data_IF_791759385279
#
_entry.id   IF_791759385279
#
_cell.length_a   1.000
_cell.length_b   1.000
_cell.length_c   1.000
_cell.angle_alpha   90.00
_cell.angle_beta   90.00
_cell.angle_gamma   90.00
#
_symmetry.space_group_name_H-M   'P 1'
#
loop_
_entity.id
_entity.type
_entity.pdbx_description
1 polymer ?
#
# COMPACT_ATOMS: atom_id res chain seq x y z
N UNK A 1 -62.64 -28.10 23.24
CA UNK A 1 -62.37 -27.26 22.53
C UNK A 1 -61.16 -26.14 23.08
N UNK A 2 -59.98 -26.29 23.10
CA UNK A 2 -58.98 -25.77 23.53
C UNK A 2 -57.92 -25.58 22.34
N UNK A 3 -57.74 -24.42 22.11
CA UNK A 3 -57.03 -23.82 20.54
C UNK A 3 -55.73 -23.61 21.56
N UNK A 4 -54.65 -24.91 20.88
CA UNK A 4 -53.02 -24.45 21.62
C UNK A 4 -52.47 -23.40 20.29
N UNK A 5 -52.34 -22.19 21.03
CA UNK A 5 -51.46 -21.31 19.85
C UNK A 5 -49.82 -22.20 19.67
N UNK A 6 -49.76 -22.40 18.68
CA UNK A 6 -48.58 -22.76 18.47
C UNK A 6 -48.16 -21.45 17.46
N UNK A 7 -47.58 -20.83 17.69
CA UNK A 7 -46.81 -19.74 16.33
C UNK A 7 -45.74 -20.53 15.71
N UNK A 8 -45.66 -20.02 14.09
CA UNK A 8 -44.85 -20.44 13.34
C UNK A 8 -43.30 -19.71 14.11
N UNK A 9 -42.24 -20.56 14.53
CA UNK A 9 -41.30 -20.12 14.56
C UNK A 9 -40.44 -19.82 13.49
N UNK A 10 -40.26 -18.89 12.12
CA UNK A 10 -39.98 -18.68 11.09
C UNK A 10 -38.77 -17.41 11.64
N UNK A 11 -37.76 -17.81 12.43
CA UNK A 11 -36.63 -16.77 12.14
C UNK A 11 -35.62 -17.75 11.40
N UNK A 12 -35.62 -17.38 10.02
CA UNK A 12 -34.99 -17.71 8.70
C UNK A 12 -33.72 -16.47 8.86
N UNK A 13 -32.70 -17.33 9.74
CA UNK A 13 -31.21 -16.78 10.26
C UNK A 13 -30.83 -16.71 8.58
N UNK A 14 -30.61 -16.04 7.65
CA UNK A 14 -30.17 -15.66 6.53
C UNK A 14 -28.26 -15.97 6.75
N UNK A 15 -27.57 -16.64 6.15
CA UNK A 15 -26.53 -17.09 6.33
C UNK A 15 -25.62 -15.61 6.29
N UNK A 16 -24.01 -15.70 6.99
CA UNK A 16 -23.65 -14.42 6.65
C UNK A 16 -22.25 -15.01 6.58
N UNK A 17 -21.54 -13.69 6.00
CA UNK A 17 -19.91 -14.15 6.15
C UNK A 17 -18.94 -13.87 6.88
N UNK A 18 -18.33 -15.31 7.62
CA UNK A 18 -17.73 -15.28 8.45
C UNK A 18 -16.29 -14.27 8.49
N UNK A 19 -16.03 -14.12 7.48
CA UNK A 19 -14.49 -12.77 7.19
C UNK A 19 -14.97 -12.29 6.24
N UNK A 20 -13.97 -11.50 5.83
CA UNK A 20 -14.12 -10.73 4.49
C UNK A 20 -13.61 -11.47 3.78
N UNK A 21 -14.33 -11.30 2.14
CA UNK A 21 -13.31 -11.59 0.95
C UNK A 21 -12.89 -10.02 0.55
N UNK A 22 -11.40 -10.16 0.21
CA UNK A 22 -10.57 -9.27 -0.02
C UNK A 22 -9.84 -9.21 -1.36
N UNK A 23 -9.16 -7.88 -2.11
CA UNK A 23 -8.58 -8.24 -3.25
C UNK A 23 -7.42 -8.08 -2.87
N UNK A 24 -6.07 -8.58 -3.52
CA UNK A 24 -4.37 -8.32 -3.30
C UNK A 24 -4.25 -6.66 -3.85
N UNK A 25 -4.12 -5.55 -3.51
CA UNK A 25 -3.48 -4.63 -3.82
C UNK A 25 -1.94 -4.39 -3.76
N UNK A 26 -1.38 -3.23 -4.77
CA UNK A 26 -0.11 -3.04 -4.40
C UNK A 26 0.24 -2.61 -2.92
N UNK A 27 1.56 -3.39 -3.18
CA UNK A 27 2.26 -3.02 -1.77
C UNK A 27 1.73 -4.58 -0.94
N UNK A 28 1.11 -5.19 -1.05
CA UNK A 28 0.82 -6.70 -0.25
C UNK A 28 -0.27 -6.41 0.25
N UNK A 29 -1.29 -5.46 0.27
CA UNK A 29 -2.28 -4.85 0.64
C UNK A 29 -3.69 -5.80 0.39
N UNK A 30 -4.19 -6.26 1.07
CA UNK A 30 -5.62 -7.10 1.46
C UNK A 30 -7.04 -5.97 1.22
N UNK A 31 -7.36 -5.34 0.12
CA UNK A 31 -8.62 -4.11 0.19
C UNK A 31 -10.08 -5.17 0.47
N UNK A 32 -10.68 -5.09 1.31
CA UNK A 32 -11.77 -5.80 1.79
C UNK A 32 -13.23 -5.56 0.77
N UNK A 33 -13.75 -6.05 -0.12
CA UNK A 33 -14.76 -6.10 -1.23
C UNK A 33 -16.24 -6.59 -0.56
N UNK A 34 -16.01 -7.69 0.58
CA UNK A 34 -17.57 -8.13 1.24
C UNK A 34 -16.95 -8.28 2.39
N UNK A 35 -17.66 -7.18 3.13
CA UNK A 35 -17.24 -7.78 4.72
C UNK A 35 -18.04 -8.46 5.08
N UNK A 36 -17.05 -9.42 6.44
CA UNK A 36 -17.55 -10.19 7.63
C UNK A 36 -19.36 -9.84 7.76
N UNK A 37 -19.99 -10.70 8.15
CA UNK A 37 -21.47 -10.41 8.48
C UNK A 37 -22.18 -9.88 7.66
N UNK A 38 -21.82 -9.93 5.97
CA UNK A 38 -22.64 -9.94 4.84
C UNK A 38 -23.96 -10.80 4.68
N UNK A 39 -24.91 -10.73 4.94
CA UNK A 39 -25.85 -11.50 4.75
C UNK A 39 -26.14 -12.13 2.86
N UNK A 40 -26.02 -13.64 2.80
CA UNK A 40 -26.02 -14.00 2.05
C UNK A 40 -27.13 -14.08 1.13
N UNK A 41 -27.39 -14.41 -0.06
CA UNK A 41 -26.49 -14.15 -1.16
C UNK A 41 -26.18 -12.74 -1.06
N UNK A 42 -25.26 -12.36 -1.61
CA UNK A 42 -24.70 -10.93 -1.91
C UNK A 42 -23.80 -11.21 -3.00
N UNK A 43 -23.22 -9.81 -3.88
CA UNK A 43 -22.47 -9.47 -4.22
C UNK A 43 -22.31 -7.85 -3.80
N UNK A 44 -20.49 -7.58 -4.60
CA UNK A 44 -20.34 -6.45 -4.72
C UNK A 44 -19.30 -5.80 -5.58
N UNK A 45 -19.02 -4.92 -5.78
CA UNK A 45 -18.03 -4.26 -7.66
C UNK A 45 -17.20 -3.40 -6.72
N UNK A 46 -16.33 -3.18 -7.05
CA UNK A 46 -14.87 -2.17 -6.79
C UNK A 46 -14.35 -1.85 -8.13
N UNK A 47 -13.88 -0.79 -8.33
CA UNK A 47 -13.05 -0.43 -9.33
C UNK A 47 -11.65 0.04 -8.91
N UNK A 48 -10.94 -0.82 -9.68
CA UNK A 48 -9.39 -0.63 -9.34
C UNK A 48 -8.90 -0.04 -10.22
N UNK A 49 -6.99 0.17 -10.67
CA UNK A 49 -6.33 0.74 -11.57
C UNK A 49 -5.17 0.24 -11.85
N UNK A 50 -4.37 -0.22 -13.13
CA UNK A 50 -3.02 -0.51 -13.19
C UNK A 50 -2.19 0.57 -12.00
N UNK A 51 -0.79 -0.70 -11.32
CA UNK A 51 -0.19 0.06 -10.56
C UNK A 51 1.30 0.68 -11.86
N UNK A 52 1.47 0.20 -12.46
CA UNK A 52 2.51 0.71 -13.90
C UNK A 52 2.43 0.87 -14.73
N UNK A 53 3.20 1.65 -15.42
CA UNK A 53 2.74 2.33 -16.54
C UNK A 53 2.91 1.93 -17.44
N UNK A 54 1.96 1.64 -18.64
CA UNK A 54 1.90 0.56 -19.86
C UNK A 54 1.96 -0.66 -19.51
N UNK A 55 1.10 -1.12 -17.90
CA UNK A 55 0.82 -2.29 -17.27
C UNK A 55 -0.30 -3.13 -18.67
N UNK A 56 0.20 -4.58 -19.28
CA UNK A 56 -0.61 -4.90 -19.72
C UNK A 56 -1.71 -6.02 -19.31
N UNK A 57 -1.29 -6.61 -18.02
CA UNK A 57 -2.13 -7.50 -17.44
C UNK A 57 -1.95 -7.10 -16.27
N UNK A 58 -3.12 -7.47 -15.30
CA UNK A 58 -3.50 -7.38 -14.18
C UNK A 58 -3.46 -8.45 -13.37
N UNK A 59 -3.10 -9.49 -12.63
CA UNK A 59 -3.59 -10.08 -11.25
C UNK A 59 -4.10 -10.12 -10.21
N UNK A 60 -5.63 -10.62 -10.39
CA UNK A 60 -6.70 -10.53 -9.27
C UNK A 60 -6.41 -11.70 -8.47
N UNK A 61 -5.93 -11.14 -7.16
CA UNK A 61 -5.69 -12.91 -6.33
C UNK A 61 -7.20 -12.25 -4.86
N UNK A 62 -7.87 -13.25 -5.02
CA UNK A 62 -9.09 -13.59 -4.07
C UNK A 62 -8.73 -13.93 -2.77
N UNK A 63 -8.53 -12.97 -1.27
CA UNK A 63 -8.21 -13.17 0.24
C UNK A 63 -9.65 -13.58 0.56
N UNK A 64 -9.20 -14.26 1.81
CA UNK A 64 -10.14 -14.74 2.68
C UNK A 64 -9.74 -14.74 3.98
N UNK A 65 -9.94 -13.45 4.82
CA UNK A 65 -9.57 -13.17 6.43
C UNK A 65 -10.13 -11.70 6.82
N UNK A 66 -9.21 -11.01 7.89
CA UNK A 66 -9.17 -9.85 8.35
C UNK A 66 -8.15 -8.90 8.58
N UNK A 67 -7.20 -9.35 7.90
CA UNK A 67 -5.73 -8.50 8.32
C UNK A 67 -5.97 -7.99 6.64
N UNK A 68 -5.44 -6.81 7.18
CA UNK A 68 -5.02 -5.69 5.96
C UNK A 68 -3.76 -6.00 5.37
N UNK A 69 -2.74 -6.86 5.62
CA UNK A 69 -1.78 -7.43 4.64
C UNK A 69 -2.44 -8.85 3.87
N UNK A 70 -2.24 -8.95 2.89
CA UNK A 70 -2.23 -10.13 2.39
C UNK A 70 -1.43 -11.56 3.16
N UNK A 71 -0.59 -11.71 3.51
CA UNK A 71 -0.28 -12.34 4.41
C UNK A 71 -0.71 -13.29 5.52
N UNK A 72 -1.36 -11.91 6.04
CA UNK A 72 -2.77 -12.34 7.73
C UNK A 72 -4.07 -13.13 6.42
N UNK A 73 -3.99 -13.22 5.64
CA UNK A 73 -4.98 -13.43 5.01
C UNK A 73 -4.98 -15.29 4.22
N UNK A 74 -5.75 -16.45 4.19
CA UNK A 74 -6.29 -16.97 3.26
C UNK A 74 -6.45 -16.94 1.83
N UNK A 75 -5.44 -17.05 0.75
CA UNK A 75 -5.40 -17.55 -0.36
C UNK A 75 -6.71 -17.69 -1.02
N UNK A 76 -7.81 -17.64 -1.50
CA UNK A 76 -9.02 -18.52 -2.77
C UNK A 76 -8.34 -18.77 -4.08
N UNK A 77 -7.46 -17.89 -4.64
CA UNK A 77 -7.39 -18.38 -5.62
C UNK A 77 -6.61 -16.99 -6.38
N UNK A 78 -6.15 -16.93 -7.82
CA UNK A 78 -5.64 -15.92 -8.89
C UNK A 78 -6.18 -16.50 -9.91
N UNK A 79 -6.09 -15.08 -10.86
CA UNK A 79 -6.46 -15.28 -12.24
C UNK A 79 -5.96 -14.20 -12.67
N UNK A 80 -5.66 -14.05 -14.40
CA UNK A 80 -4.95 -12.97 -14.85
C UNK A 80 -5.80 -12.74 -15.85
N UNK A 81 -6.16 -10.98 -15.90
CA UNK A 81 -7.34 -10.19 -17.21
C UNK A 81 -5.97 -9.69 -17.43
N UNK A 82 -5.40 -10.40 -18.94
CA UNK A 82 -4.50 -9.87 -19.89
C UNK A 82 -5.09 -8.86 -21.16
N UNK A 83 -4.41 -8.29 -21.87
CA UNK A 83 -4.55 -7.65 -23.22
C UNK A 83 -5.19 -6.19 -22.50
N UNK A 84 -4.69 -5.66 -21.37
CA UNK A 84 -4.89 -3.86 -20.87
C UNK A 84 -4.30 -3.33 -22.29
N UNK A 85 -4.87 -2.49 -22.74
CA UNK A 85 -4.06 -1.24 -23.28
C UNK A 85 -2.97 -0.34 -22.51
N UNK A 86 -1.69 -0.02 -23.72
CA UNK A 86 -0.55 0.33 -22.85
C UNK A 86 -1.69 1.25 -22.23
N UNK A 87 -1.33 2.17 -20.89
CA UNK A 87 -1.41 3.85 -20.66
C UNK A 87 -0.66 3.88 -19.27
N UNK A 88 -0.54 5.24 -18.75
CA UNK A 88 0.62 5.64 -17.51
C UNK A 88 -1.05 4.86 -16.57
N UNK A 89 -0.26 4.45 -15.40
CA UNK A 89 -1.25 3.89 -14.33
C UNK A 89 -2.12 5.07 -13.65
N UNK A 90 -2.48 4.23 -13.16
CA UNK A 90 -3.90 5.05 -12.78
C UNK A 90 -4.80 5.17 -14.00
N UNK A 91 -4.67 5.07 -15.05
CA UNK A 91 -5.64 5.56 -15.85
C UNK A 91 -6.40 3.70 -16.40
N UNK A 92 -6.08 2.90 -16.94
CA UNK A 92 -6.89 1.90 -16.75
C UNK A 92 -7.47 1.34 -15.70
N UNK A 93 -8.68 1.53 -16.36
CA UNK A 93 -9.78 1.05 -14.98
C UNK A 93 -10.25 -0.50 -14.88
N UNK A 94 -10.26 -1.56 -13.80
CA UNK A 94 -10.71 -2.42 -13.67
C UNK A 94 -11.71 -2.68 -12.73
N UNK A 95 -12.64 -3.31 -13.31
CA UNK A 95 -14.21 -3.12 -12.46
C UNK A 95 -13.98 -4.90 -11.98
N UNK A 96 -13.77 -5.13 -10.79
CA UNK A 96 -13.26 -6.32 -10.19
C UNK A 96 -15.15 -6.71 -9.15
N UNK A 97 -15.96 -7.65 -9.81
CA UNK A 97 -17.08 -8.02 -9.23
C UNK A 97 -16.76 -8.98 -8.36
N UNK A 98 -17.24 -9.52 -6.82
CA UNK A 98 -17.39 -10.73 -5.84
C UNK A 98 -18.88 -10.89 -5.82
N UNK A 99 -19.20 -12.21 -6.25
CA UNK A 99 -20.17 -12.71 -5.79
C UNK A 99 -20.32 -13.68 -4.98
N UNK A 100 -21.38 -14.54 -4.13
CA UNK A 100 -21.93 -15.76 -3.36
C UNK A 100 -23.36 -15.71 -3.32
N UNK A 101 -23.51 -16.21 -4.00
CA UNK A 101 -24.44 -16.85 -4.32
C UNK A 101 -25.41 -17.75 -3.13
N UNK A 102 -26.63 -18.06 -3.28
CA UNK A 102 -27.95 -18.89 -1.97
C UNK A 102 -27.03 -20.31 -2.00
N UNK A 103 -26.20 -20.99 -2.62
CA UNK A 103 -25.48 -22.11 -3.22
C UNK A 103 -24.48 -22.00 -2.74
N UNK A 104 -23.66 -20.89 -1.98
CA UNK A 104 -22.21 -20.38 -1.36
C UNK A 104 -21.60 -20.60 -2.84
N UNK A 105 -22.13 -20.82 -3.88
CA UNK A 105 -21.11 -20.37 -5.06
C UNK A 105 -20.19 -18.95 -4.81
N UNK A 106 -19.21 -19.03 -4.71
CA UNK A 106 -18.20 -17.39 -5.02
C UNK A 106 -17.94 -17.44 -6.35
N UNK A 107 -18.14 -16.09 -7.03
CA UNK A 107 -17.87 -15.94 -8.05
C UNK A 107 -16.95 -14.42 -8.40
N UNK A 108 -15.81 -14.79 -9.18
CA UNK A 108 -14.65 -13.53 -9.07
C UNK A 108 -14.76 -13.35 -10.31
N UNK A 109 -15.32 -11.67 -10.99
CA UNK A 109 -14.89 -11.10 -11.95
C UNK A 109 -14.23 -10.17 -12.34
N UNK A 110 -13.09 -9.85 -13.17
CA UNK A 110 -12.35 -8.68 -13.55
C UNK A 110 -12.41 -8.35 -15.10
N UNK A 111 -12.90 -7.16 -15.00
CA UNK A 111 -13.27 -6.37 -16.20
C UNK A 111 -12.61 -5.01 -16.72
N UNK A 112 -12.26 -4.79 -17.91
CA UNK A 112 -11.70 -3.51 -18.26
C UNK A 112 -12.83 -2.96 -18.89
N UNK A 113 -12.64 -2.09 -18.24
CA UNK A 113 -13.93 -1.13 -18.74
C UNK A 113 -14.05 -0.36 -20.31
N UNK A 114 -12.49 0.02 -20.79
CA UNK A 114 -12.64 0.43 -21.98
C UNK A 114 -12.74 -0.65 -22.94
N UNK A 115 -12.32 -1.41 -22.92
CA UNK A 115 -12.41 -2.90 -23.78
C UNK A 115 -13.30 -3.70 -23.84
N UNK A 116 -14.07 -3.56 -22.57
CA UNK A 116 -14.90 -4.37 -22.43
C UNK A 116 -14.71 -5.79 -21.53
N UNK A 117 -13.59 -6.19 -22.39
CA UNK A 117 -12.92 -7.81 -22.03
C UNK A 117 -12.65 -8.20 -20.66
N UNK A 118 -13.21 -9.36 -20.22
CA UNK A 118 -13.21 -9.58 -18.78
C UNK A 118 -12.57 -11.13 -18.69
N UNK A 119 -11.97 -11.52 -17.29
CA UNK A 119 -11.48 -12.86 -16.83
C UNK A 119 -12.28 -13.18 -15.42
N UNK A 120 -12.75 -14.47 -15.54
CA UNK A 120 -13.30 -14.75 -14.41
C UNK A 120 -12.71 -15.64 -13.33
N UNK A 121 -13.08 -15.89 -12.11
CA UNK A 121 -12.81 -17.36 -11.70
C UNK A 121 -14.02 -17.51 -10.44
N UNK A 122 -14.54 -18.90 -10.62
CA UNK A 122 -15.42 -19.60 -10.03
C UNK A 122 -14.81 -20.82 -8.93
N UNK A 123 -15.32 -20.60 -8.10
CA UNK A 123 -15.11 -21.95 -6.71
C UNK A 123 -16.50 -22.05 -6.08
N UNK A 124 -16.70 -23.15 -5.70
CA UNK A 124 -17.46 -23.81 -5.10
C UNK A 124 -16.90 -23.84 -3.44
N UNK A 125 -17.06 -23.20 -2.75
CA UNK A 125 -16.11 -23.08 -1.78
C UNK A 125 -17.68 -22.67 -0.21
N UNK A 126 -17.68 -23.95 0.64
CA UNK A 126 -18.32 -23.65 1.67
C UNK A 126 -18.03 -22.60 2.80
N UNK A 127 -17.93 -21.25 2.05
CA UNK A 127 -17.78 -20.12 3.08
C UNK A 127 -18.12 -20.10 4.82
N UNK A 128 -19.17 -20.62 5.03
CA UNK A 128 -19.97 -20.26 6.28
C UNK A 128 -19.07 -21.58 7.57
N UNK A 129 -18.23 -22.53 6.93
CA UNK A 129 -17.83 -23.58 7.92
C UNK A 129 -16.05 -23.24 7.71
N UNK A 130 -15.70 -22.43 6.58
CA UNK A 130 -13.83 -22.26 6.30
C UNK A 130 -13.30 -21.08 7.58
N UNK A 131 -12.69 -22.13 8.50
CA UNK A 131 -11.50 -21.47 9.35
C UNK A 131 -10.79 -20.79 8.42
N UNK A 132 -10.41 -19.45 8.51
CA UNK A 132 -8.94 -18.48 8.56
C UNK A 132 -7.62 -19.70 8.77
N UNK A 133 -7.16 -20.64 7.81
CA UNK A 133 -6.14 -21.09 8.53
C UNK A 133 -4.82 -20.62 9.07
N UNK A 134 -4.42 -21.10 10.28
CA UNK A 134 -3.57 -20.06 11.17
C UNK A 134 -2.67 -19.91 9.99
N UNK A 135 -1.91 -18.97 10.25
CA UNK A 135 -0.68 -18.62 9.24
C UNK A 135 0.26 -19.86 9.15
N UNK A 136 0.26 -20.78 8.12
CA UNK A 136 0.98 -21.27 7.75
C UNK A 136 1.64 -21.51 6.61
N UNK A 137 3.23 -21.26 6.51
CA UNK A 137 4.23 -21.28 5.50
C UNK A 137 4.25 -22.64 4.52
N UNK A 138 3.57 -23.60 4.79
CA UNK A 138 3.44 -24.58 4.43
C UNK A 138 3.08 -24.59 2.42
N UNK A 139 1.98 -23.75 2.43
CA UNK A 139 0.92 -23.42 1.45
C UNK A 139 1.42 -22.03 0.58
N UNK A 140 2.79 -21.55 0.94
CA UNK A 140 3.24 -20.67 0.20
C UNK A 140 3.18 -20.84 -1.47
N UNK A 141 2.16 -20.20 -2.33
CA UNK A 141 3.02 -20.11 -3.85
C UNK A 141 4.02 -19.15 -3.61
N UNK A 142 5.48 -19.33 -3.84
CA UNK A 142 6.69 -18.25 -4.60
C UNK A 142 6.25 -17.10 -4.76
N UNK A 143 5.72 -16.37 -4.04
CA UNK A 143 5.49 -14.35 -5.17
C UNK A 143 6.64 -14.01 -5.34
N UNK A 144 6.68 -13.67 -6.42
CA UNK A 144 7.66 -13.17 -7.02
C UNK A 144 6.86 -11.50 -7.15
N UNK A 145 7.65 -10.39 -6.63
CA UNK A 145 6.87 -8.87 -6.71
C UNK A 145 6.14 -8.84 -8.02
N UNK A 146 5.00 -8.73 -7.79
CA UNK A 146 4.03 -7.63 -7.25
C UNK A 146 4.53 -6.49 -9.22
N UNK A 147 4.86 -6.88 -10.29
CA UNK A 147 4.70 -6.11 -11.48
C UNK A 147 3.29 -6.04 -11.83
N UNK A 148 2.46 -6.76 -11.81
CA UNK A 148 1.02 -6.89 -12.56
C UNK A 148 -0.20 -6.40 -11.32
N UNK A 149 0.35 -5.92 -10.23
CA UNK A 149 -1.13 -5.60 -9.26
C UNK A 149 -1.61 -4.75 -9.61
N UNK A 150 -2.84 -4.36 -8.73
CA UNK A 150 -3.62 -3.18 -9.07
C UNK A 150 -4.08 -1.97 -7.67
N UNK A 151 -4.10 -1.13 -8.25
CA UNK A 151 -4.17 0.16 -6.64
C UNK A 151 -5.18 0.19 -6.43
N UNK A 152 -5.89 0.51 -5.38
CA UNK A 152 -6.91 0.72 -5.26
C UNK A 152 -7.68 1.73 -5.44
N UNK A 153 -8.74 1.76 -6.56
CA UNK A 153 -9.29 3.35 -7.39
C UNK A 153 -9.85 4.32 -5.88
N UNK A 154 -10.55 3.43 -5.19
CA UNK A 154 -10.91 4.90 -3.83
C UNK A 154 -9.97 5.33 -3.23
N UNK A 155 -8.40 5.07 -3.10
CA UNK A 155 -7.29 6.14 -2.70
C UNK A 155 -6.81 6.98 -3.49
N UNK A 156 -7.30 6.63 -5.53
CA UNK A 156 -7.25 7.62 -6.13
C UNK A 156 -8.07 8.34 -6.44
N UNK A 157 -9.65 8.26 -5.97
CA UNK A 157 -10.61 8.83 -6.30
C UNK A 157 -10.82 10.17 -5.15
N UNK A 158 -10.00 9.38 -3.65
CA UNK A 158 -10.10 10.54 -2.87
C UNK A 158 -9.02 11.83 -3.19
N UNK A 159 -8.19 11.04 -3.91
CA UNK A 159 -7.51 12.51 -5.06
C UNK A 159 -8.21 12.84 -6.11
N UNK A 160 -9.16 12.47 -6.40
CA UNK A 160 -9.43 13.08 -7.85
C UNK A 160 -10.92 13.57 -7.70
N UNK A 161 -11.66 12.98 -7.14
CA UNK A 161 -13.39 12.97 -7.11
C UNK A 161 -14.11 14.00 -5.93
N UNK A 162 -12.96 14.41 -5.21
CA UNK A 162 -13.16 15.21 -3.81
C UNK A 162 -13.98 16.80 -4.39
N UNK A 163 -15.26 16.85 -5.52
CA UNK A 163 -16.19 18.31 -5.86
C UNK A 163 -17.50 17.71 -5.59
N UNK A 164 -17.60 19.08 -5.00
CA UNK A 164 -18.63 19.90 -6.03
C UNK A 164 -18.50 21.28 -5.19
N UNK A 165 -18.36 22.35 -6.52
CA UNK A 165 -18.24 24.30 -6.24
C UNK A 165 -17.43 24.48 -5.63
N UNK A 166 -16.04 24.49 -6.42
CA UNK A 166 -15.63 25.87 -6.52
C UNK A 166 -14.61 26.24 -7.86
N UNK A 167 -14.98 26.71 -8.87
CA UNK A 167 -13.77 27.31 -9.84
C UNK A 167 -12.38 26.52 -10.43
N UNK A 168 -12.08 26.19 -12.08
CA UNK A 168 -11.15 26.23 -12.36
C UNK A 168 -10.57 27.55 -12.22
N UNK A 169 -9.11 27.28 -10.61
CA UNK A 169 -7.95 28.38 -11.04
C UNK A 169 -6.96 28.14 -10.86
N UNK A 170 -5.77 28.50 -11.78
CA UNK A 170 -4.71 28.96 -11.53
C UNK A 170 -4.13 27.67 -10.97
N UNK A 171 -2.90 27.28 -11.55
CA UNK A 171 -1.60 26.61 -11.14
C UNK A 171 -2.17 25.42 -9.83
N UNK A 172 -1.85 24.50 -10.52
CA UNK A 172 -2.28 23.19 -9.45
C UNK A 172 -0.93 23.65 -8.32
N UNK A 173 -1.55 24.41 -6.88
CA UNK A 173 -0.11 24.61 -5.96
C UNK A 173 1.03 23.20 -5.80
N UNK A 174 2.23 24.26 -6.03
CA UNK A 174 3.04 23.16 -6.09
C UNK A 174 2.74 22.25 -4.90
N UNK A 175 3.10 21.00 -4.93
CA UNK A 175 3.07 19.81 -3.91
C UNK A 175 4.08 20.25 -2.94
N UNK A 176 3.93 20.93 -1.79
CA UNK A 176 4.96 21.17 -0.90
C UNK A 176 5.35 20.38 -0.19
N UNK A 177 4.82 18.95 0.02
CA UNK A 177 5.05 17.87 0.46
C UNK A 177 5.42 17.22 -0.68
N UNK A 178 6.42 15.89 0.04
CA UNK A 178 7.21 15.05 -0.65
C UNK A 178 7.04 13.64 -0.43
N UNK A 179 6.72 12.79 -1.14
CA UNK A 179 6.24 11.12 -0.66
C UNK A 179 7.66 10.48 -1.14
N UNK A 180 8.63 9.60 -0.27
CA UNK A 180 9.57 9.34 -0.47
C UNK A 180 9.54 7.78 0.10
N UNK A 181 9.59 6.46 -0.68
CA UNK A 181 9.97 4.61 0.15
C UNK A 181 10.94 5.40 0.50
N UNK A 182 10.84 4.19 2.44
CA UNK A 182 11.87 4.23 3.43
C UNK A 182 11.94 2.68 2.82
N UNK A 183 12.91 1.97 2.50
CA UNK A 183 13.16 0.41 3.01
C UNK A 183 13.78 0.24 3.94
N UNK A 184 13.00 -0.49 4.77
CA UNK A 184 13.90 -1.17 6.12
C UNK A 184 14.20 -2.23 5.88
N UNK A 185 15.38 -2.85 6.57
CA UNK A 185 15.33 -4.26 6.55
C UNK A 185 13.90 -5.07 7.72
N UNK A 186 14.26 -6.27 7.52
CA UNK A 186 13.36 -7.20 8.45
C UNK A 186 14.25 -6.59 10.02
N UNK A 187 15.10 -6.77 10.17
CA UNK A 187 16.30 -6.24 11.46
C UNK A 187 15.42 -4.87 11.99
N UNK A 188 15.72 -4.27 11.50
CA UNK A 188 15.72 -2.84 11.67
C UNK A 188 14.44 -2.86 11.80
N UNK A 189 13.17 -3.19 11.06
CA UNK A 189 11.93 -2.97 11.53
C UNK A 189 11.43 -3.80 12.66
N UNK A 190 12.15 -4.49 12.94
CA UNK A 190 11.76 -5.38 14.54
C UNK A 190 12.30 -4.57 15.57
N UNK A 191 14.02 -4.20 15.60
CA UNK A 191 14.79 -3.82 16.22
C UNK A 191 14.94 -1.98 16.47
N UNK A 192 14.01 -1.05 15.37
CA UNK A 192 14.32 -0.02 15.28
C UNK A 192 15.64 0.36 14.37
N UNK A 193 16.09 1.69 13.56
CA UNK A 193 17.19 1.56 13.51
C UNK A 193 17.77 3.15 13.23
N UNK A 194 18.89 4.13 12.40
CA UNK A 194 19.25 5.42 12.09
C UNK A 194 19.38 5.11 10.95
N UNK A 195 18.40 5.20 9.81
CA UNK A 195 18.70 5.26 8.44
C UNK A 195 19.11 7.06 7.64
N UNK A 196 19.94 6.72 6.89
CA UNK A 196 20.02 8.16 6.10
C UNK A 196 19.35 7.73 4.40
N UNK A 197 19.47 8.57 3.88
CA UNK A 197 18.26 8.68 2.47
C UNK A 197 18.67 10.06 2.05
N UNK A 198 18.70 10.23 0.74
CA UNK A 198 18.57 11.73 -0.15
C UNK A 198 17.59 11.62 -0.60
N UNK A 199 16.97 13.14 -0.72
CA UNK A 199 15.88 13.34 -0.80
C UNK A 199 16.14 13.88 -1.94
N UNK A 200 15.31 14.58 -2.90
CA UNK A 200 15.49 15.93 -4.28
C UNK A 200 14.07 16.55 -3.79
N UNK A 201 14.62 17.95 -3.53
CA UNK A 201 13.65 18.85 -3.15
C UNK A 201 13.98 20.49 -4.50
N UNK A 202 13.10 20.91 -4.09
CA UNK A 202 13.05 22.41 -4.84
C UNK A 202 13.55 23.49 -3.46
N UNK A 203 14.93 24.23 -3.68
CA UNK A 203 15.18 25.09 -2.95
C UNK A 203 14.71 26.48 -3.98
N UNK A 204 14.68 27.60 -3.05
CA UNK A 204 14.99 29.05 -3.95
C UNK A 204 16.24 29.28 -4.39
N UNK A 205 16.30 29.64 -5.47
CA UNK A 205 17.65 29.91 -6.03
C UNK A 205 18.33 31.02 -5.32
N UNK A 206 19.46 30.93 -5.22
CA UNK A 206 20.35 31.82 -3.86
C UNK A 206 20.89 33.18 -4.86
N UNK A 207 20.68 33.14 -6.01
CA UNK A 207 21.20 34.37 -7.07
C UNK A 207 20.35 35.01 -7.05
N UNK A 208 18.79 34.59 -7.37
CA UNK A 208 17.70 35.90 -7.43
C UNK A 208 16.32 35.50 -6.26
N UNK A 209 17.02 34.94 -5.13
CA UNK A 209 15.89 35.01 -3.84
C UNK A 209 14.68 34.45 -4.42
N UNK A 210 14.22 33.86 -5.24
CA UNK A 210 12.91 33.25 -5.67
C UNK A 210 12.55 33.97 -7.05
N UNK A 211 13.20 35.14 -7.53
CA UNK A 211 12.76 36.15 -7.96
C UNK A 211 12.46 35.36 -9.59
N UNK A 212 13.60 34.79 -9.59
CA UNK A 212 13.32 34.22 -11.21
C UNK A 212 13.73 35.28 -12.21
N UNK A 213 14.66 36.76 -11.73
CA UNK A 213 14.94 37.67 -12.24
C UNK A 213 16.72 37.49 -12.37
N UNK A 214 17.36 38.10 -13.46
CA UNK A 214 18.26 38.21 -13.27
C UNK A 214 19.14 39.38 -11.89
N UNK A 215 19.73 38.74 -11.40
CA UNK A 215 20.33 40.03 -9.97
C UNK A 215 20.69 41.19 -10.94
N UNK A 216 20.23 42.64 -10.04
CA UNK A 216 19.81 43.71 -10.15
C UNK A 216 18.31 44.16 -11.59
N UNK A 217 17.93 42.96 -11.57
CA UNK A 217 16.52 42.99 -12.48
C UNK A 217 15.61 43.16 -11.68
N UNK A 218 14.29 43.75 -11.93
CA UNK A 218 12.67 43.61 -10.82
C UNK A 218 11.75 43.07 -12.15
N UNK A 219 11.14 42.18 -11.60
CA UNK A 219 9.87 41.45 -11.42
C UNK A 219 8.76 42.81 -11.88
N UNK A 220 8.05 43.32 -13.03
CA UNK A 220 7.09 44.33 -13.35
C UNK A 220 5.75 42.70 -12.98
N UNK A 221 4.88 43.33 -12.67
CA UNK A 221 3.42 42.71 -12.80
C UNK A 221 2.92 42.57 -14.12
N UNK A 222 2.67 41.57 -14.99
CA UNK A 222 2.48 41.33 -15.98
C UNK A 222 0.66 42.13 -16.19
N UNK A 223 0.82 43.34 -17.20
CA UNK A 223 -0.73 44.08 -17.39
C UNK A 223 -1.10 43.47 -18.11
N UNK A 224 -0.75 42.22 -19.00
CA UNK A 224 -2.34 41.37 -19.54
C UNK A 224 -3.37 40.50 -18.61
N UNK A 225 -2.78 40.21 -17.69
CA UNK A 225 -3.53 39.51 -16.51
C UNK A 225 -3.67 39.81 -15.39
N UNK A 226 -2.75 41.37 -14.94
CA UNK A 226 -3.27 41.80 -13.94
C UNK A 226 -1.94 40.98 -12.81
N UNK A 227 -1.47 40.30 -13.04
CA UNK A 227 -0.80 39.86 -12.04
C UNK A 227 -1.01 38.19 -12.00
N UNK A 228 -2.27 37.97 -12.11
CA UNK A 228 -3.20 36.58 -12.11
C UNK A 228 -2.43 35.50 -12.81
N UNK A 229 -1.71 35.71 -13.50
CA UNK A 229 -0.80 34.71 -14.26
C UNK A 229 -2.06 33.96 -15.35
N UNK A 230 -3.27 34.23 -15.50
CA UNK A 230 -4.09 33.94 -16.57
C UNK A 230 -5.13 34.38 -16.70
N UNK A 231 -6.05 34.66 -17.95
CA UNK A 231 -7.05 34.53 -18.55
C UNK A 231 -7.99 34.01 -18.61
N UNK A 232 -9.38 34.48 -18.28
CA UNK A 232 -10.85 33.73 -18.40
C UNK A 232 -11.32 34.39 -19.38
N UNK A 233 -12.28 33.65 -20.55
CA UNK A 233 -12.60 34.14 -21.22
C UNK A 233 -14.44 33.66 -21.18
N UNK A 234 -15.40 34.48 -21.27
CA UNK A 234 -16.57 33.89 -21.02
C UNK A 234 -17.04 33.56 -22.06
N UNK A 235 -17.83 32.65 -22.28
CA UNK A 235 -18.65 32.47 -23.51
C UNK A 235 -20.08 31.87 -23.46
N UNK A 236 -20.98 32.38 -23.83
CA UNK A 236 -22.31 32.16 -23.83
C UNK A 236 -22.81 31.05 -24.49
N UNK A 237 -23.23 29.95 -23.86
CA UNK A 237 -23.86 29.09 -23.86
C UNK A 237 -24.97 28.63 -24.26
N UNK A 238 -26.36 27.94 -24.57
CA UNK A 238 -27.38 27.23 -24.76
C UNK A 238 -27.62 27.29 -23.34
N UNK A 239 -26.83 26.19 -22.99
CA UNK A 239 -26.78 26.07 -21.12
C UNK A 239 -26.36 27.01 -19.96
N UNK A 240 -26.04 27.86 -20.20
CA UNK A 240 -25.20 29.16 -19.50
C UNK A 240 -24.06 29.87 -20.13
N UNK A 241 -23.49 30.82 -19.36
CA UNK A 241 -21.94 30.77 -19.19
C UNK A 241 -21.30 29.81 -18.91
N UNK A 242 -20.43 29.29 -19.93
CA UNK A 242 -18.96 28.85 -19.48
C UNK A 242 -17.56 29.86 -19.62
N UNK A 243 -16.80 29.78 -19.01
CA UNK A 243 -15.69 30.14 -18.32
C UNK A 243 -14.30 29.36 -18.40
N UNK A 244 -14.14 29.76 -19.82
CA UNK A 244 -12.47 29.21 -20.42
C UNK A 244 -11.56 29.75 -19.35
N UNK A 245 -10.42 29.06 -18.91
CA UNK A 245 -9.72 30.05 -18.13
C UNK A 245 -7.95 29.28 -19.10
N UNK A 246 -7.74 30.22 -19.42
CA UNK A 246 -5.95 29.84 -20.19
C UNK A 246 -4.72 30.86 -19.44
N UNK A 247 -3.68 30.18 -19.60
CA UNK A 247 -2.68 30.47 -19.14
C UNK A 247 -2.15 32.23 -19.56
N UNK A 248 -1.90 32.93 -19.11
CA UNK A 248 -1.63 34.56 -19.79
C UNK A 248 -0.56 34.11 -20.66
N UNK A 249 -1.31 34.33 -22.04
CA UNK A 249 -0.01 34.30 -23.14
C UNK A 249 1.32 35.38 -23.12
N UNK A 250 0.71 35.98 -22.35
CA UNK A 250 2.35 37.26 -22.02
C UNK A 250 3.23 36.43 -21.13
N UNK A 251 2.84 35.98 -19.74
CA UNK A 251 3.66 35.67 -18.56
C UNK A 251 3.86 34.44 -18.45
N UNK A 252 2.98 33.42 -19.66
CA UNK A 252 3.02 32.11 -19.44
C UNK A 252 2.51 31.64 -18.12
N UNK A 253 1.78 32.18 -17.55
CA UNK A 253 1.07 31.51 -16.16
C UNK A 253 1.73 32.34 -14.89
N UNK A 254 2.55 33.12 -15.19
CA UNK A 254 4.04 33.69 -13.93
C UNK A 254 3.10 34.88 -13.38
N UNK A 255 2.29 35.50 -13.66
CA UNK A 255 1.77 36.62 -13.78
C UNK A 255 3.00 37.82 -13.64
N UNK A 256 4.02 37.40 -13.35
CA UNK A 256 4.82 38.82 -13.60
C UNK A 256 6.10 38.69 -14.44
N UNK A 257 6.60 39.83 -15.23
CA UNK A 257 7.54 39.74 -16.46
C UNK A 257 8.90 40.00 -15.55
N UNK A 258 9.58 39.17 -16.28
CA UNK A 258 11.05 39.68 -16.09
C UNK A 258 11.44 40.21 -17.04
N UNK A 259 12.57 41.43 -17.17
CA UNK A 259 13.65 42.28 -18.27
C UNK A 259 14.47 40.84 -18.58
N UNK A 260 15.14 40.34 -17.67
CA UNK A 260 15.85 38.89 -18.03
C UNK A 260 16.13 38.08 -17.07
N UNK A 261 15.84 36.80 -17.62
CA UNK A 261 15.29 35.36 -16.34
C UNK A 261 16.69 35.16 -15.98
N UNK A 262 16.71 35.07 -14.55
CA UNK A 262 18.13 34.61 -14.14
C UNK A 262 18.66 33.47 -14.33
N UNK A 263 19.92 33.10 -15.28
CA UNK A 263 21.05 32.18 -15.71
C UNK A 263 20.85 30.98 -15.12
N UNK A 264 20.93 30.90 -13.79
CA UNK A 264 21.30 29.91 -12.82
C UNK A 264 19.47 29.12 -13.15
N UNK A 265 18.90 29.38 -12.27
CA UNK A 265 17.78 28.94 -12.29
C UNK A 265 16.56 28.80 -13.98
N UNK A 266 17.06 29.50 -14.67
CA UNK A 266 16.23 30.07 -16.02
C UNK A 266 14.99 30.47 -16.01
N UNK A 267 14.61 31.35 -15.00
CA UNK A 267 13.54 32.29 -14.34
C UNK A 267 12.61 31.39 -13.50
N UNK A 268 12.62 30.16 -13.10
CA UNK A 268 12.02 29.27 -11.97
C UNK A 268 12.28 29.53 -10.82
N UNK A 269 12.99 30.80 -10.61
CA UNK A 269 13.29 30.92 -8.78
C UNK A 269 13.50 29.82 -7.86
N UNK A 270 13.33 28.78 -8.53
CA UNK A 270 13.93 27.37 -7.50
C UNK A 270 14.95 26.77 -8.23
N UNK A 271 15.64 26.15 -7.73
CA UNK A 271 16.50 24.88 -8.36
C UNK A 271 15.96 23.42 -7.49
N UNK A 272 16.44 22.31 -8.26
CA UNK A 272 16.65 21.38 -7.76
C UNK A 272 17.64 20.69 -6.75
N UNK A 273 17.70 20.87 -5.39
CA UNK A 273 18.39 19.82 -4.49
C UNK A 273 18.88 18.43 -4.48
N UNK A 274 19.63 18.18 -4.41
CA UNK A 274 19.99 16.98 -3.53
C UNK A 274 19.84 16.66 -1.95
N UNK A 275 19.54 16.58 -1.01
CA UNK A 275 19.66 16.71 0.57
C UNK A 275 19.50 15.45 0.75
N UNK A 276 20.52 15.18 1.68
CA UNK A 276 20.74 13.76 2.78
C UNK A 276 20.01 14.18 3.97
N UNK A 277 19.20 13.43 4.46
CA UNK A 277 18.42 13.04 5.79
C UNK A 277 18.44 11.81 6.93
N UNK A 278 18.91 12.64 8.09
CA UNK A 278 18.70 10.79 8.71
C UNK A 278 17.83 11.14 9.62
N UNK A 279 17.07 9.77 9.62
CA UNK A 279 15.65 9.76 10.20
C UNK A 279 15.59 8.26 11.43
N UNK A 280 14.87 8.49 12.59
CA UNK A 280 15.10 7.23 13.33
C UNK A 280 14.11 6.42 12.82
N UNK A 281 14.22 5.17 12.76
CA UNK A 281 12.88 4.11 12.69
C UNK A 281 12.66 3.53 13.42
N UNK A 282 11.48 3.54 14.11
CA UNK A 282 11.36 2.86 15.34
C UNK A 282 11.25 1.80 15.24
N UNK A 283 11.14 0.77 16.19
CA UNK A 283 10.98 -0.42 16.00
C UNK A 283 9.64 -0.98 16.11
N UNK A 284 9.49 -2.14 15.82
CA UNK A 284 8.32 -2.48 15.43
C UNK A 284 7.46 -1.97 14.00
N UNK A 285 8.04 -1.09 13.03
CA UNK A 285 7.68 -0.36 12.13
C UNK A 285 6.93 -2.08 11.08
N UNK A 286 5.86 -1.54 10.09
CA UNK A 286 5.61 -2.59 9.44
C UNK A 286 5.27 -1.68 7.86
N UNK A 287 5.32 -2.61 6.98
CA UNK A 287 4.96 -2.02 5.55
C UNK A 287 3.86 -0.78 5.31
N UNK A 288 3.64 -0.07 5.03
CA UNK A 288 3.00 1.44 4.76
C UNK A 288 2.78 2.17 5.79
N UNK A 289 3.37 2.20 7.11
CA UNK A 289 3.96 3.02 8.55
C UNK A 289 4.19 4.43 7.34
N UNK A 290 3.72 5.56 7.83
CA UNK A 290 4.09 6.49 7.64
C UNK A 290 4.66 7.78 8.56
N UNK A 291 6.18 7.92 8.62
CA UNK A 291 7.01 9.10 8.90
C UNK A 291 7.16 10.35 8.36
N UNK A 292 6.53 11.15 9.75
CA UNK A 292 6.37 12.56 8.66
C UNK A 292 7.99 13.42 9.62
N UNK A 293 8.86 14.52 8.00
CA UNK A 293 9.42 15.18 8.55
C UNK A 293 9.35 16.56 8.20
N UNK A 294 9.15 17.29 9.04
CA UNK A 294 8.88 18.58 9.01
C UNK A 294 9.95 19.42 8.12
N UNK A 295 9.40 20.65 7.57
CA UNK A 295 10.26 21.33 7.40
C UNK A 295 11.31 21.09 5.95
N UNK A 296 11.07 19.63 5.64
CA UNK A 296 12.79 18.97 5.21
C UNK A 296 11.88 18.73 3.11
N UNK A 297 10.93 19.70 2.90
CA UNK A 297 10.62 19.11 1.76
C UNK A 297 10.70 20.42 0.56
N UNK A 298 9.93 20.91 -0.51
CA UNK A 298 9.78 21.83 -1.49
C UNK A 298 9.57 23.37 -0.63
N UNK A 299 10.44 24.70 -0.71
CA UNK A 299 9.54 26.10 -0.93
C UNK A 299 8.23 26.09 -1.69
N UNK A 300 8.17 26.83 -0.37
CA UNK A 300 6.66 27.84 -1.24
C UNK A 300 6.54 28.44 -2.24
N UNK A 301 6.27 28.55 -3.23
CA UNK A 301 6.28 29.67 -4.49
C UNK A 301 6.39 31.09 -3.78
N UNK A 302 6.68 31.59 -2.85
CA UNK A 302 6.85 32.98 -2.12
C UNK A 302 8.32 32.69 -1.31
N UNK A 303 8.81 31.16 -0.91
CA UNK A 303 9.83 30.96 -0.43
C UNK A 303 9.84 31.22 1.64
N UNK A 304 8.81 31.22 1.76
CA UNK A 304 8.53 31.51 3.22
C UNK A 304 8.59 30.38 4.10
N UNK A 305 7.78 29.26 3.79
CA UNK A 305 7.68 27.81 3.94
C UNK A 305 8.34 26.96 3.59
N UNK A 306 8.44 25.97 4.26
CA UNK A 306 8.53 24.45 4.08
C UNK A 306 7.29 23.44 3.82
N UNK A 307 7.01 22.42 2.81
CA UNK A 307 6.60 21.30 3.25
C UNK A 307 7.29 20.43 4.15
N UNK A 308 6.54 19.01 4.43
CA UNK A 308 7.08 17.97 5.14
C UNK A 308 7.41 16.45 3.96
N UNK A 309 8.37 15.85 4.65
CA UNK A 309 8.72 14.91 3.87
C UNK A 309 7.90 13.54 4.62
N UNK A 310 7.32 12.86 3.56
CA UNK A 310 6.15 11.72 4.10
C UNK A 310 7.22 10.58 3.76
N UNK A 311 7.70 9.82 4.62
CA UNK A 311 8.73 8.54 4.10
C UNK A 311 7.36 7.62 4.58
N UNK A 312 7.05 6.69 3.49
CA UNK A 312 6.12 5.69 3.30
C UNK A 312 7.30 4.22 3.63
N UNK A 313 7.08 3.55 4.63
CA UNK A 313 8.21 2.45 5.10
C UNK A 313 7.88 1.49 4.46
N UNK A 314 8.51 0.71 3.75
CA UNK A 314 8.50 -0.72 2.97
C UNK A 314 9.78 -1.88 3.86
N UNK A 315 9.12 -2.72 4.39
CA UNK A 315 9.97 -3.71 5.28
C UNK A 315 10.09 -4.88 3.85
N UNK A 316 11.37 -5.56 3.92
CA UNK A 316 11.76 -6.40 3.08
C UNK A 316 11.65 -7.33 4.07
N UNK A 317 11.07 -8.58 3.26
CA UNK A 317 10.52 -9.98 3.79
C UNK A 317 11.70 -10.56 4.66
N UNK A 318 11.82 -11.50 5.63
CA UNK A 318 13.00 -12.29 5.75
C UNK A 318 12.71 -13.41 5.09
N UNK A 319 13.41 -14.18 4.76
CA UNK A 319 13.17 -15.42 4.36
C UNK A 319 12.86 -16.44 5.11
N UNK A 320 13.30 -16.74 7.04
CA UNK A 320 13.10 -17.36 7.43
C UNK A 320 12.71 -17.22 8.89
N UNK A 321 12.21 -15.93 9.02
CA UNK A 321 11.90 -15.39 9.75
C UNK A 321 10.61 -14.31 9.97
N UNK A 322 9.06 -14.43 11.11
CA UNK A 322 7.99 -13.43 10.75
C UNK A 322 8.23 -12.87 12.17
N UNK A 323 7.61 -11.53 11.94
CA UNK A 323 7.77 -11.07 13.38
C UNK A 323 5.70 -10.79 13.33
N UNK A 324 5.40 -11.42 14.60
CA UNK A 324 3.70 -11.72 15.04
C UNK A 324 3.89 -11.17 16.70
N UNK A 325 3.05 -10.05 16.21
CA UNK A 325 3.27 -8.79 17.51
C UNK A 325 4.72 -8.16 17.89
N UNK A 326 5.01 -8.62 18.77
CA UNK A 326 6.42 -8.52 19.84
C UNK A 326 7.31 -9.84 19.35
N UNK A 327 6.95 -10.74 18.65
CA UNK A 327 8.05 -11.88 19.06
C UNK A 327 8.00 -12.14 17.52
N UNK A 328 9.68 -12.99 17.57
CA UNK A 328 9.99 -13.87 16.35
C UNK A 328 9.82 -15.72 15.92
N UNK A 329 8.84 -15.69 14.89
CA UNK A 329 8.64 -17.29 14.31
C UNK A 329 9.54 -17.56 13.91
N UNK A 330 10.15 -18.76 13.86
CA UNK A 330 10.66 -19.29 12.73
C UNK A 330 10.05 -20.94 12.87
N UNK A 331 10.23 -21.63 11.53
CA UNK A 331 9.78 -23.00 11.29
C UNK A 331 11.04 -23.73 11.62
N UNK A 332 11.71 -24.68 12.65
CA UNK A 332 12.36 -25.63 12.30
C UNK A 332 12.11 -26.84 11.92
N UNK A 333 12.39 -27.02 10.88
CA UNK A 333 12.01 -27.98 9.97
C UNK A 333 13.03 -29.17 10.30
N UNK A 334 12.47 -30.60 11.17
CA UNK A 334 13.25 -31.99 11.64
C UNK A 334 12.24 -33.14 10.95
N UNK A 335 13.77 -34.11 10.69
CA UNK A 335 13.04 -35.29 10.26
C UNK A 335 13.08 -36.01 10.99
N UNK A 336 11.74 -37.31 11.27
CA UNK A 336 11.53 -37.93 12.59
C UNK A 336 12.39 -38.86 13.25
N UNK A 337 14.13 -39.08 12.97
CA UNK A 337 14.96 -39.42 13.67
C UNK A 337 15.76 -38.46 14.26
N UNK A 338 15.96 -37.31 13.62
CA UNK A 338 16.16 -35.98 14.74
C UNK A 338 15.21 -35.95 15.88
N UNK A 339 13.61 -35.52 15.63
CA UNK A 339 13.35 -35.35 16.47
C UNK A 339 13.40 -36.16 17.61
N UNK A 340 12.98 -37.68 17.01
CA UNK A 340 12.96 -39.10 17.94
C UNK A 340 14.44 -38.65 19.10
N UNK A 341 15.56 -38.19 18.60
CA UNK A 341 17.15 -38.53 19.63
C UNK A 341 16.49 -37.03 20.11
N UNK A 342 16.54 -36.21 19.40
CA UNK A 342 16.84 -34.46 19.68
C UNK A 342 18.21 -34.37 19.50
N UNK A 343 18.96 -33.22 20.09
CA UNK A 343 19.96 -32.70 20.06
C UNK A 343 20.07 -31.06 20.09
N UNK A 344 21.09 -30.69 19.46
CA UNK A 344 21.59 -28.94 20.06
C UNK A 344 21.20 -28.31 18.11
N UNK A 345 20.41 -27.95 17.97
CA UNK A 345 20.25 -26.66 16.67
C UNK A 345 20.63 -25.78 16.58
N UNK A 346 21.36 -25.19 15.43
CA UNK A 346 21.47 -23.85 15.32
C UNK A 346 20.36 -23.23 14.49
N UNK A 347 19.58 -22.31 15.18
CA UNK A 347 18.36 -21.55 14.50
C UNK A 347 18.59 -20.04 14.57
N UNK A 348 17.98 -19.52 13.44
CA UNK A 348 18.38 -17.97 13.29
C UNK A 348 17.56 -17.30 13.82
N UNK A 349 18.38 -16.62 13.79
CA UNK A 349 17.53 -15.14 15.03
C UNK A 349 17.76 -13.90 14.18
N UNK A 350 16.69 -13.00 14.87
CA UNK A 350 17.29 -10.98 14.26
C UNK A 350 18.80 -10.96 13.90
N UNK A 351 19.40 -11.41 15.02
CA UNK A 351 21.23 -11.10 15.07
C UNK A 351 22.15 -12.14 14.75
N UNK A 352 22.08 -12.59 13.91
CA UNK A 352 22.62 -14.42 13.75
C UNK A 352 21.94 -15.22 14.13
N UNK A 353 22.69 -16.42 14.63
CA UNK A 353 22.07 -17.75 14.89
C UNK A 353 22.26 -18.46 16.35
N UNK A 354 21.47 -18.73 17.25
CA UNK A 354 21.62 -19.86 18.50
C UNK A 354 21.42 -20.63 18.70
N UNK A 355 22.12 -21.31 19.63
CA UNK A 355 22.05 -23.09 19.37
C UNK A 355 20.72 -23.21 20.35
N UNK A 356 20.04 -24.16 20.22
CA UNK A 356 18.63 -24.18 21.19
C UNK A 356 18.69 -25.94 20.85
N UNK A 357 18.22 -26.69 22.71
CA UNK A 357 18.37 -27.61 22.72
C UNK A 357 17.06 -28.06 22.55
N UNK A 358 16.41 -29.28 21.54
CA UNK A 358 15.03 -29.89 21.04
C UNK A 358 15.21 -31.15 22.00
N UNK A 359 14.81 -31.56 22.95
CA UNK A 359 14.30 -32.35 23.85
C UNK A 359 14.12 -33.91 22.55
N UNK A 360 14.68 -35.02 23.06
CA UNK A 360 14.04 -36.62 22.09
C UNK A 360 12.60 -36.59 22.22
N UNK A 361 11.86 -37.39 21.37
CA UNK A 361 10.65 -37.81 21.22
C UNK A 361 9.63 -36.23 21.38
N UNK A 362 10.32 -35.07 20.58
CA UNK A 362 9.75 -34.06 20.22
C UNK A 362 8.66 -33.89 19.08
N UNK A 363 7.10 -33.85 19.53
CA UNK A 363 6.42 -34.20 18.44
C UNK A 363 6.20 -32.86 17.63
N UNK A 364 5.32 -32.87 16.41
CA UNK A 364 4.65 -31.76 15.36
C UNK A 364 4.10 -30.82 16.24
N UNK A 365 4.43 -29.86 15.33
CA UNK A 365 3.44 -28.68 16.15
C UNK A 365 4.70 -28.08 17.32
N UNK A 366 5.16 -28.54 18.21
CA UNK A 366 6.04 -28.29 19.33
C UNK A 366 6.49 -26.84 18.95
N UNK A 367 5.76 -26.05 20.04
CA UNK A 367 6.76 -25.05 20.14
C UNK A 367 7.83 -24.82 21.19
N UNK A 368 9.20 -24.28 21.07
CA UNK A 368 9.87 -24.02 21.98
C UNK A 368 10.28 -22.26 21.85
N UNK A 369 10.10 -21.48 22.79
CA UNK A 369 10.83 -20.35 23.55
C UNK A 369 11.72 -20.14 23.93
N UNK A 370 12.39 -19.37 23.07
CA UNK A 370 13.46 -18.34 24.00
C UNK A 370 13.55 -16.86 24.65
N UNK A 371 13.75 -16.47 25.16
CA UNK A 371 13.26 -15.56 25.67
C UNK A 371 14.40 -14.23 25.61
N UNK A 372 13.85 -13.48 25.17
CA UNK A 372 14.35 -12.39 24.92
C UNK A 372 14.95 -12.03 23.85
N UNK A 373 14.62 -13.09 22.52
CA UNK A 373 15.13 -13.05 21.08
C UNK A 373 14.18 -11.93 20.32
N UNK A 374 13.12 -11.52 20.71
CA UNK A 374 12.24 -10.78 19.97
C UNK A 374 12.15 -9.86 19.54
N UNK A 375 11.44 -8.99 18.66
CA UNK A 375 11.44 -7.58 18.57
C UNK A 375 11.44 -6.49 20.01
N UNK A 376 11.93 -5.31 19.56
CA UNK A 376 12.36 -4.39 20.74
C UNK A 376 11.21 -3.59 21.37
N UNK A 377 10.48 -3.81 22.75
CA UNK A 377 8.83 -3.82 23.17
C UNK A 377 8.88 -1.94 23.48
N UNK A 378 10.09 -0.90 24.00
CA UNK A 378 10.16 -0.05 24.15
C UNK A 378 11.47 0.65 23.25
N UNK A 379 11.85 1.95 22.92
CA UNK A 379 12.58 2.24 22.13
C UNK A 379 13.89 2.41 22.91
N UNK A 380 15.02 2.44 23.36
CA UNK A 380 16.30 3.01 24.06
C UNK A 380 16.07 2.07 25.47
N UNK A 381 15.02 0.89 25.58
CA UNK A 381 15.41 -0.58 26.86
C UNK A 381 15.93 -1.24 25.95
N UNK A 382 16.43 -2.32 27.23
CA UNK A 382 17.20 -3.15 26.53
C UNK A 382 15.66 -4.70 26.29
N UNK A 383 14.97 -4.54 26.88
CA UNK A 383 13.38 -5.11 26.88
C UNK A 383 12.90 -5.53 25.17
N UNK A 384 12.58 -6.97 25.33
CA UNK A 384 12.66 -7.49 23.96
C UNK A 384 11.55 -9.05 23.74
N UNK A 385 10.90 -8.76 23.05
CA UNK A 385 9.95 -10.11 23.31
C UNK A 385 10.39 -12.02 22.91
N UNK A 386 9.80 -12.18 22.56
CA UNK A 386 10.75 -13.31 22.13
C UNK A 386 11.27 -14.16 20.91
N UNK A 387 11.51 -15.34 20.95
CA UNK A 387 11.17 -16.09 19.88
C UNK A 387 10.86 -17.36 19.74
N UNK A 388 9.77 -17.77 19.00
CA UNK A 388 8.64 -18.93 19.06
C UNK A 388 9.67 -20.07 18.08
N UNK A 389 9.93 -20.71 18.47
CA UNK A 389 10.69 -21.80 17.63
C UNK A 389 9.52 -22.98 17.08
N UNK A 390 8.48 -22.93 16.02
CA UNK A 390 8.17 -23.84 16.03
C UNK A 390 8.58 -25.62 15.19
N UNK A 391 8.46 -26.20 15.80
CA UNK A 391 9.05 -27.51 15.24
C UNK A 391 7.83 -28.12 13.96
N UNK A 392 8.12 -28.22 12.59
CA UNK A 392 7.36 -29.23 11.90
C UNK A 392 8.29 -30.59 11.53
N UNK A 393 8.00 -31.52 11.86
CA UNK A 393 8.46 -32.91 11.10
C UNK A 393 8.04 -32.81 9.53
N UNK A 394 9.16 -33.21 9.18
CA UNK A 394 9.57 -33.06 7.37
C UNK A 394 9.47 -34.79 7.17
N UNK A 395 8.76 -35.34 6.10
CA UNK A 395 8.89 -36.83 5.61
C UNK A 395 10.08 -36.68 4.80
N UNK A 396 11.09 -37.25 5.25
CA UNK A 396 12.33 -37.61 4.17
C UNK A 396 11.27 -38.04 2.82
N UNK A 397 11.19 -37.55 1.94
CA UNK A 397 10.93 -38.37 0.38
C UNK A 397 12.14 -39.11 -0.03
N UNK A 398 12.09 -40.23 0.17
CA UNK A 398 13.44 -41.18 -0.40
C UNK A 398 13.23 -41.33 -2.18
N UNK A 399 14.25 -40.74 -2.45
CA UNK A 399 14.91 -41.12 -3.92
C UNK A 399 14.98 -42.59 -3.56
N UNK A 400 14.25 -43.33 -4.18
CA UNK A 400 14.62 -45.02 -4.39
C UNK A 400 14.15 -45.07 -5.89
#
# INVERSE_FOLDING_TARGET
MFHANTEPNTGDTQARLLHNLAIETLGSTATPILEKGTSLPTQNVQVFSTGADNQRQVEVHLLYGGGDAVINNASLGRFILKDIPPAPRGIPQIEVTVSVDAQHQLTVTARDRKTGRAEALGQSINLLEREVPPYDELHRPHVKPTTQSMSDFNAIFEEFFGGIARSPSSSAPKQIDISVELKVTFQEAALGAKKTLDIKRRSLCTVCGGSGAQAGTQRHQCEKCNGTGEIRETKTTFLGAMVTVQPCPRCKGKGSLTGSSCAQCRGEGQLLESKQITVKVPARVVTGNVMRIAGEANHTADGKSRGNVMLVVQVEPHPLLTLMGNDIHYTLKLNKDQAAHGGTFNVPTLEGTTAVQIPPNTPDGKVIVVTGLGALLKEGSPERGDQHINVKLTRMFGLF
#
